data_IF_474054211750
#
_entry.id   IF_474054211750
#
_cell.length_a   1.000
_cell.length_b   1.000
_cell.length_c   1.000
_cell.angle_alpha   90.00
_cell.angle_beta   90.00
_cell.angle_gamma   90.00
#
_symmetry.space_group_name_H-M   'P 1'
#
loop_
_entity.id
_entity.type
_entity.pdbx_description
1 polymer ?
#
# COMPACT_ATOMS: atom_id res chain seq x y z
N UNK A 1 10.71 3.79 0.33
CA UNK A 1 11.30 4.20 -0.84
C UNK A 1 10.98 4.02 -2.25
N UNK A 2 10.34 4.91 -3.26
CA UNK A 2 9.89 4.85 -4.30
C UNK A 2 10.66 4.74 -5.50
N UNK A 3 11.68 5.55 -6.00
CA UNK A 3 12.60 5.62 -6.93
C UNK A 3 14.32 5.67 -6.15
N UNK A 4 14.50 4.16 -5.79
CA UNK A 4 15.67 4.01 -5.67
C UNK A 4 16.90 4.31 -6.15
N UNK A 5 17.75 5.13 -5.82
CA UNK A 5 18.53 5.96 -6.77
C UNK A 5 20.61 5.46 -6.22
N UNK A 6 21.76 5.35 -6.93
CA UNK A 6 22.70 4.72 -6.03
C UNK A 6 23.68 6.01 -6.72
N UNK A 7 24.74 6.47 -5.36
CA UNK A 7 25.80 7.46 -5.31
C UNK A 7 27.07 6.33 -5.78
N UNK A 8 28.12 7.58 -6.32
CA UNK A 8 29.48 6.73 -6.67
C UNK A 8 29.73 6.15 -6.28
N UNK A 9 29.48 6.16 -4.50
CA UNK A 9 30.08 5.33 -3.50
C UNK A 9 29.70 3.73 -3.27
N UNK A 10 28.64 3.86 -4.18
CA UNK A 10 27.53 2.49 -4.27
C UNK A 10 26.36 2.84 -2.75
N UNK A 11 26.43 3.51 -2.38
CA UNK A 11 24.69 3.74 -1.24
C UNK A 11 23.80 3.92 -2.26
N UNK A 12 22.45 3.52 -1.67
CA UNK A 12 21.37 3.54 -2.73
C UNK A 12 20.36 4.46 -1.10
N UNK A 13 19.64 5.28 -2.29
CA UNK A 13 19.12 6.44 -1.68
C UNK A 13 17.82 6.25 -2.01
N UNK A 14 16.68 7.64 -1.34
CA UNK A 14 15.85 7.85 -2.00
C UNK A 14 15.87 8.85 -2.61
N UNK A 15 15.63 8.75 -4.40
CA UNK A 15 16.28 10.06 -5.37
C UNK A 15 15.37 11.57 -4.72
N UNK A 16 14.52 11.21 -4.13
CA UNK A 16 13.66 13.27 -3.78
C UNK A 16 14.63 13.67 -2.15
N UNK A 17 14.88 12.18 -1.60
CA UNK A 17 15.78 12.51 -0.04
C UNK A 17 17.18 13.30 -0.26
N UNK A 18 18.17 12.10 -1.07
CA UNK A 18 19.25 12.86 -1.99
C UNK A 18 19.27 14.32 -2.60
N UNK A 19 18.38 14.32 -3.45
CA UNK A 19 18.49 15.29 -4.19
C UNK A 19 17.75 16.90 -3.49
N UNK A 20 16.93 16.96 -2.20
CA UNK A 20 16.98 17.40 -0.92
C UNK A 20 18.49 18.04 -0.21
N UNK A 21 19.29 16.49 -0.06
CA UNK A 21 20.32 17.17 0.32
C UNK A 21 21.03 17.54 -0.13
N UNK A 22 21.57 17.62 -1.24
CA UNK A 22 22.43 18.34 -2.24
C UNK A 22 22.38 20.05 -2.63
N UNK A 23 20.53 19.95 -2.39
CA UNK A 23 20.03 20.99 -2.61
C UNK A 23 20.65 22.31 -1.03
N UNK A 24 20.42 21.00 -0.48
CA UNK A 24 20.90 21.94 1.15
C UNK A 24 22.36 22.60 1.09
N UNK A 25 23.27 21.83 0.39
CA UNK A 25 24.91 21.95 -0.02
C UNK A 25 25.73 21.50 0.86
N UNK A 26 24.91 19.74 0.96
CA UNK A 26 25.90 19.00 1.47
C UNK A 26 26.44 18.04 0.13
N UNK A 27 27.72 17.77 -0.06
CA UNK A 27 28.67 17.20 -0.78
C UNK A 27 29.20 15.87 -0.38
N UNK A 28 28.66 15.12 0.58
CA UNK A 28 29.35 13.82 1.23
C UNK A 28 28.01 12.75 1.17
N UNK A 29 27.97 12.05 0.91
CA UNK A 29 27.47 10.40 1.08
C UNK A 29 26.34 10.54 2.52
N UNK A 30 25.36 10.53 2.65
CA UNK A 30 25.10 10.70 3.95
C UNK A 30 25.07 9.48 4.72
N UNK A 31 25.34 7.90 4.05
CA UNK A 31 25.90 7.24 4.73
C UNK A 31 26.99 6.81 5.38
N UNK A 32 27.64 7.09 4.31
CA UNK A 32 29.37 6.94 4.93
C UNK A 32 30.12 8.64 5.18
N UNK A 33 29.49 9.55 4.93
CA UNK A 33 30.03 10.99 5.64
C UNK A 33 31.00 11.08 4.54
N UNK A 34 31.81 10.32 3.49
CA UNK A 34 33.01 10.50 2.64
C UNK A 34 32.43 12.00 1.55
N UNK A 35 33.27 12.68 1.59
CA UNK A 35 32.70 13.63 0.62
C UNK A 35 32.80 12.65 -1.08
N UNK A 36 31.80 13.30 -2.12
CA UNK A 36 31.38 12.54 -2.95
C UNK A 36 32.29 13.30 -4.16
N UNK A 37 33.16 12.50 -4.98
CA UNK A 37 33.71 12.76 -6.29
C UNK A 37 32.38 13.23 -6.98
N UNK A 38 31.72 12.63 -7.45
CA UNK A 38 30.11 13.01 -8.05
C UNK A 38 29.05 13.18 -7.53
N UNK A 39 28.69 13.79 -7.98
CA UNK A 39 26.72 13.69 -7.58
C UNK A 39 25.69 13.06 -8.52
N UNK A 40 26.10 12.65 -9.40
CA UNK A 40 25.99 11.74 -10.29
C UNK A 40 24.72 10.72 -9.88
N UNK A 41 23.41 10.67 -10.12
CA UNK A 41 22.63 10.17 -9.26
C UNK A 41 22.26 8.40 -10.47
N UNK A 42 22.43 7.52 -9.73
CA UNK A 42 21.82 6.40 -11.54
C UNK A 42 21.02 5.61 -10.99
N UNK A 43 20.06 5.44 -11.79
CA UNK A 43 18.88 4.56 -11.09
C UNK A 43 19.03 3.29 -10.58
N UNK A 44 18.15 2.33 -9.39
CA UNK A 44 18.74 1.48 -9.44
C UNK A 44 16.93 0.62 -9.82
N UNK A 45 17.57 0.79 -11.13
CA UNK A 45 15.97 -0.56 -11.81
C UNK A 45 15.22 -1.63 -11.19
N UNK A 46 16.44 -2.39 -10.52
CA UNK A 46 16.30 -3.96 -10.15
C UNK A 46 15.81 -3.32 -9.02
N UNK A 47 16.23 -2.40 -7.66
CA UNK A 47 15.80 -2.42 -6.35
C UNK A 47 14.28 -2.07 -6.91
N UNK A 48 14.54 -0.85 -7.69
CA UNK A 48 12.67 -0.31 -7.61
C UNK A 48 12.05 -1.61 -8.46
N UNK A 49 11.93 -2.54 -9.29
CA UNK A 49 11.42 -3.96 -9.75
C UNK A 49 11.07 -4.47 -8.51
N UNK A 50 12.04 -4.87 -7.77
CA UNK A 50 11.98 -5.60 -6.29
C UNK A 50 10.90 -5.24 -5.79
N UNK A 51 10.88 -4.06 -5.47
CA UNK A 51 9.99 -3.03 -4.15
C UNK A 51 8.78 -3.57 -4.67
N UNK A 52 8.61 -3.75 -5.32
CA UNK A 52 7.53 -2.90 -6.44
C UNK A 52 6.44 -4.75 -6.46
N UNK A 53 7.64 -5.55 -6.92
CA UNK A 53 7.15 -7.04 -6.90
C UNK A 53 6.42 -7.57 -5.59
N UNK A 54 7.70 -6.97 -4.65
CA UNK A 54 7.04 -7.30 -3.00
C UNK A 54 6.23 -6.88 -2.43
N UNK A 55 5.75 -5.34 -2.85
CA UNK A 55 4.27 -4.72 -2.76
C UNK A 55 3.20 -4.91 -2.84
N UNK A 56 3.24 -5.62 -4.36
CA UNK A 56 2.22 -6.68 -4.80
C UNK A 56 1.81 -8.12 -4.52
N UNK A 57 2.99 -8.62 -3.66
CA UNK A 57 2.50 -10.10 -3.25
C UNK A 57 2.19 -9.68 -1.48
N UNK A 58 2.70 -8.85 -0.91
CA UNK A 58 2.09 -8.66 0.26
C UNK A 58 0.71 -7.94 0.20
N UNK A 59 0.27 -7.39 -0.85
CA UNK A 59 -1.10 -7.25 -1.40
C UNK A 59 -1.79 -8.38 -1.64
N UNK A 60 -1.24 -9.36 -1.86
CA UNK A 60 -2.12 -10.54 -2.57
C UNK A 60 -2.50 -11.15 -0.94
N UNK A 61 -1.19 -11.60 -0.61
CA UNK A 61 -1.47 -12.26 1.18
C UNK A 61 -2.39 -11.43 1.82
N UNK A 62 -2.23 -9.89 2.29
CA UNK A 62 -3.08 -9.15 2.91
C UNK A 62 -4.74 -9.47 2.63
N UNK A 63 -5.00 -9.14 0.99
CA UNK A 63 -6.65 -9.23 0.89
C UNK A 63 -6.88 -10.75 0.69
N UNK A 64 -5.61 -11.78 0.87
CA UNK A 64 -6.21 -13.39 1.25
C UNK A 64 -6.45 -13.56 2.25
N UNK A 65 -6.03 -12.92 3.55
CA UNK A 65 -6.26 -13.30 4.88
C UNK A 65 -7.36 -12.17 5.60
N UNK A 66 -7.46 -11.12 5.32
CA UNK A 66 -9.16 -10.53 5.01
C UNK A 66 -10.04 -11.82 4.44
N UNK A 67 -10.08 -11.81 3.05
CA UNK A 67 -10.85 -12.67 2.55
C UNK A 67 -11.52 -14.22 3.74
N UNK A 68 -10.13 -14.73 4.16
CA UNK A 68 -10.12 -15.79 4.70
C UNK A 68 -10.89 -15.59 6.48
N UNK A 69 -10.62 -14.47 6.85
CA UNK A 69 -11.44 -13.91 8.13
C UNK A 69 -12.52 -13.41 8.03
N UNK A 70 -13.17 -12.90 6.61
CA UNK A 70 -14.52 -12.46 6.28
C UNK A 70 -15.46 -13.67 6.41
N UNK A 71 -14.85 -14.53 5.69
CA UNK A 71 -15.55 -16.14 5.93
C UNK A 71 -16.09 -16.54 6.89
N UNK A 72 -14.81 -16.03 8.24
CA UNK A 72 -15.37 -16.78 9.48
C UNK A 72 -16.34 -16.59 10.46
N UNK A 73 -16.51 -17.63 11.26
CA UNK A 73 -17.76 -17.96 11.86
C UNK A 73 -18.11 -16.48 13.03
N UNK A 74 -16.74 -15.67 12.90
CA UNK A 74 -15.93 -14.75 13.98
C UNK A 74 -16.71 -13.31 13.45
N UNK A 75 -17.57 -12.93 14.82
CA UNK A 75 -17.78 -11.24 14.22
C UNK A 75 -16.53 -10.25 14.91
N UNK A 76 -15.43 -10.72 15.71
CA UNK A 76 -14.66 -10.09 16.22
C UNK A 76 -13.80 -10.16 15.12
N UNK A 77 -13.42 -11.14 13.97
CA UNK A 77 -12.63 -11.65 12.96
C UNK A 77 -12.81 -10.56 11.78
N UNK A 78 -14.65 -10.57 11.65
CA UNK A 78 -15.25 -9.71 10.64
C UNK A 78 -15.00 -8.57 11.06
N UNK A 79 -15.04 -7.66 11.88
CA UNK A 79 -14.87 -6.37 12.18
C UNK A 79 -13.48 -5.74 12.06
N UNK A 80 -12.18 -7.05 12.67
CA UNK A 80 -11.15 -6.43 11.93
C UNK A 80 -10.85 -6.08 10.68
N UNK A 81 -11.34 -7.03 9.73
CA UNK A 81 -11.12 -7.46 7.95
C UNK A 81 -11.58 -6.53 8.04
N UNK A 82 -12.48 -5.84 8.09
CA UNK A 82 -13.40 -4.49 7.37
C UNK A 82 -12.12 -3.37 7.88
N UNK A 83 -11.88 -3.36 8.90
CA UNK A 83 -10.69 -2.23 9.10
C UNK A 83 -9.59 -2.48 8.40
N UNK A 84 -9.15 -3.61 8.98
CA UNK A 84 -7.86 -3.64 7.77
C UNK A 84 -8.16 -3.55 6.17
N UNK A 85 -9.51 -4.10 5.57
CA UNK A 85 -9.64 -3.48 4.28
C UNK A 85 -9.77 -1.71 4.20
N UNK A 86 -10.29 -0.86 5.06
CA UNK A 86 -10.44 0.10 5.69
C UNK A 86 -9.04 0.81 5.33
N UNK A 87 -8.01 0.50 5.81
CA UNK A 87 -6.85 0.95 6.08
C UNK A 87 -5.97 0.77 4.69
N UNK A 88 -6.40 -0.34 4.13
CA UNK A 88 -5.93 -0.73 2.77
C UNK A 88 -6.11 0.49 1.88
N UNK A 89 -7.38 1.02 1.44
CA UNK A 89 -8.37 1.77 0.63
C UNK A 89 -7.62 3.05 0.72
N UNK A 90 -7.52 3.52 2.00
CA UNK A 90 -7.06 4.51 2.16
C UNK A 90 -5.73 5.09 1.80
N UNK A 91 -4.60 3.62 2.08
CA UNK A 91 -3.27 3.85 1.90
C UNK A 91 -2.86 4.00 0.67
N UNK A 92 -3.91 3.83 -0.69
CA UNK A 92 -3.33 3.93 -2.06
C UNK A 92 -4.53 3.56 -3.14
N UNK A 93 -4.94 4.47 -3.76
CA UNK A 93 -6.03 4.38 -4.80
C UNK A 93 -5.70 3.57 -5.52
N UNK A 94 -4.70 2.61 -6.06
CA UNK A 94 -4.98 1.15 -6.62
C UNK A 94 -5.16 0.21 -6.10
N UNK A 95 -4.63 0.24 -4.57
CA UNK A 95 -5.73 -0.91 -3.71
C UNK A 95 -7.20 -1.32 -3.55
N UNK A 96 -7.87 -0.31 -4.27
CA UNK A 96 -9.66 -0.34 -4.75
C UNK A 96 -9.38 -1.45 -5.74
N UNK A 97 -8.79 -1.22 -7.16
CA UNK A 97 -8.32 -2.45 -7.85
C UNK A 97 -8.09 -3.70 -7.59
N UNK A 98 -7.37 -3.79 -6.76
CA UNK A 98 -6.86 -4.95 -5.82
C UNK A 98 -8.38 -5.72 -4.78
N UNK A 99 -8.69 -4.62 -4.40
CA UNK A 99 -9.83 -5.15 -3.29
C UNK A 99 -10.80 -6.14 -4.55
N UNK A 100 -11.21 -5.36 -5.49
CA UNK A 100 -12.10 -5.68 -6.38
C UNK A 100 -11.64 -7.23 -7.32
N UNK A 101 -10.59 -7.28 -7.25
CA UNK A 101 -9.99 -8.13 -7.87
C UNK A 101 -9.83 -9.58 -6.77
N UNK A 102 -9.16 -9.22 -5.74
CA UNK A 102 -9.97 -10.38 -4.60
C UNK A 102 -11.71 -10.81 -4.17
N UNK A 103 -12.49 -10.15 -5.05
CA UNK A 103 -13.88 -9.91 -4.74
C UNK A 103 -14.31 -9.43 -3.11
N UNK A 104 -13.34 -8.77 -2.67
CA UNK A 104 -13.41 -8.82 -1.51
C UNK A 104 -15.14 -7.71 -1.15
N UNK A 105 -15.04 -6.80 -2.12
CA UNK A 105 -16.73 -6.13 -2.72
C UNK A 105 -17.71 -7.17 -2.37
N UNK A 106 -17.52 -8.41 -3.28
CA UNK A 106 -18.56 -9.25 -3.09
C UNK A 106 -18.73 -10.40 -2.10
N UNK A 107 -17.92 -10.10 -1.21
CA UNK A 107 -17.83 -10.85 -0.06
C UNK A 107 -18.37 -9.92 0.83
N UNK A 108 -18.35 -8.47 1.26
CA UNK A 108 -19.34 -7.95 2.03
C UNK A 108 -20.02 -7.82 1.87
N UNK A 109 -20.83 -7.51 0.48
CA UNK A 109 -21.92 -7.54 0.15
C UNK A 109 -23.10 -9.02 0.57
N UNK A 110 -22.36 -10.00 0.27
CA UNK A 110 -22.96 -11.07 0.58
C UNK A 110 -23.62 -11.28 2.15
N UNK A 111 -22.17 -10.75 2.87
CA UNK A 111 -22.49 -11.12 4.40
C UNK A 111 -23.59 -9.73 4.82
N UNK A 112 -23.86 -8.69 4.42
CA UNK A 112 -24.67 -7.60 4.79
C UNK A 112 -25.80 -8.21 4.16
N UNK A 113 -25.97 -8.99 3.36
CA UNK A 113 -27.50 -9.12 3.30
C UNK A 113 -28.35 -10.59 4.04
N UNK A 114 -26.92 -11.17 4.62
CA UNK A 114 -27.08 -12.26 5.90
C UNK A 114 -27.29 -11.94 7.45
N UNK A 115 -26.72 -10.57 7.48
CA UNK A 115 -26.24 -10.23 8.80
C UNK A 115 -27.38 -10.02 9.27
N UNK A 116 -27.34 -10.07 10.77
CA UNK A 116 -28.84 -9.31 11.77
C UNK A 116 -27.83 -8.06 12.77
N UNK A 117 -26.74 -7.93 12.41
CA UNK A 117 -26.17 -7.71 13.52
C UNK A 117 -25.84 -5.87 12.87
N UNK A 118 -27.05 -4.70 13.32
CA UNK A 118 -26.70 -3.36 12.35
C UNK A 118 -25.42 -2.78 12.46
N UNK A 119 -24.78 -3.16 13.78
CA UNK A 119 -23.43 -2.64 13.38
C UNK A 119 -22.34 -2.49 12.89
N UNK A 120 -22.65 -4.43 12.59
CA UNK A 120 -21.60 -4.67 11.44
C UNK A 120 -22.36 -4.57 9.75
N UNK A 121 -23.77 -4.14 9.84
CA UNK A 121 -23.99 -3.81 8.38
C UNK A 121 -23.28 -1.93 8.10
N UNK A 122 -23.86 -1.65 9.72
CA UNK A 122 -22.97 -0.39 9.40
C UNK A 122 -21.85 -0.05 9.05
N UNK A 123 -21.06 -1.08 9.44
CA UNK A 123 -19.57 -0.85 9.25
C UNK A 123 -18.77 -1.22 7.14
N UNK A 124 -19.66 -2.45 7.01
CA UNK A 124 -20.06 -2.67 5.74
C UNK A 124 -19.95 -1.56 4.79
N UNK A 125 -21.54 -1.01 5.28
CA UNK A 125 -21.60 0.61 4.24
C UNK A 125 -20.54 0.96 4.51
N UNK A 126 -20.02 1.70 5.67
CA UNK A 126 -18.74 2.81 5.02
C UNK A 126 -17.82 1.91 4.89
N UNK A 127 -17.34 0.86 4.92
CA UNK A 127 -15.98 0.17 4.10
C UNK A 127 -16.79 0.50 2.43
N UNK A 128 -17.85 -0.02 2.17
CA UNK A 128 -18.22 -0.01 0.62
C UNK A 128 -18.05 0.95 -0.02
N UNK A 129 -18.92 2.49 0.95
CA UNK A 129 -18.56 4.09 0.86
C UNK A 129 -17.44 4.33 0.40
N UNK A 130 -16.10 3.85 1.58
CA UNK A 130 -14.47 4.42 1.24
C UNK A 130 -14.47 3.18 -0.14
N UNK A 131 -14.41 2.13 -0.52
CA UNK A 131 -14.20 1.79 -1.86
C UNK A 131 -14.59 2.25 -2.82
N UNK A 132 -15.90 2.88 -2.82
CA UNK A 132 -16.40 3.04 -4.15
C UNK A 132 -15.80 4.93 -4.28
N UNK A 133 -16.00 5.67 -3.49
CA UNK A 133 -15.38 7.15 -3.31
C UNK A 133 -13.96 7.28 -3.92
N UNK A 134 -14.00 8.05 -5.18
CA UNK A 134 -12.73 8.40 -5.31
C UNK A 134 -12.29 7.65 -6.50
N UNK A 135 -12.98 6.47 -6.46
CA UNK A 135 -12.36 5.38 -7.25
C UNK A 135 -12.22 5.32 -9.09
N UNK A 136 -10.98 5.23 -9.96
CA UNK A 136 -11.00 5.95 -11.03
C UNK A 136 -11.88 5.32 -12.24
N UNK A 137 -12.85 4.26 -11.67
CA UNK A 137 -13.39 3.68 -12.83
C UNK A 137 -15.28 4.41 -12.47
N UNK A 138 -15.32 5.09 -11.58
CA UNK A 138 -17.02 5.83 -11.24
C UNK A 138 -16.56 7.35 -11.48
N UNK A 139 -15.71 7.67 -12.85
CA UNK A 139 -16.13 9.05 -13.00
C UNK A 139 -16.86 8.94 -14.20
#
# INVERSE_FOLDING_TARGET
MVDPVSLCTGTTCERSAIEVWFDDGNLTDPKTEEVLEDTTLRSNVRLRESIVEWRELNYCFRIKSIKENLLSNSDLLLKESLSQMQALIRENSINKDWISIGELTDTIITILGNSDSTDVKMKILITLKDAVEGHARNK
#
